data_IF_218563712530
#
_entry.id   IF_218563712530
#
_cell.length_a   1.000
_cell.length_b   1.000
_cell.length_c   1.000
_cell.angle_alpha   90.00
_cell.angle_beta   90.00
_cell.angle_gamma   90.00
#
_symmetry.space_group_name_H-M   'P 1'
#
loop_
_entity.id
_entity.type
_entity.pdbx_description
1 polymer ?
#
# COMPACT_ATOMS: atom_id res chain seq x y z
N UNK A 1 -43.87 -33.41 7.07
CA UNK A 1 -43.61 -32.36 8.07
C UNK A 1 -45.02 -31.18 7.94
N UNK A 2 -45.53 -30.43 8.47
CA UNK A 2 -46.50 -29.50 8.61
C UNK A 2 -45.95 -28.47 7.64
N UNK A 3 -46.47 -28.08 6.32
CA UNK A 3 -45.90 -27.02 5.74
C UNK A 3 -46.75 -25.29 6.04
N UNK A 4 -46.05 -24.23 6.29
CA UNK A 4 -46.27 -22.90 6.40
C UNK A 4 -47.58 -22.48 5.03
N UNK A 5 -48.23 -21.63 5.24
CA UNK A 5 -49.41 -20.78 4.63
C UNK A 5 -48.37 -20.48 3.54
N UNK A 6 -48.84 -20.43 2.05
CA UNK A 6 -48.06 -19.81 0.80
C UNK A 6 -47.70 -18.50 1.00
N UNK A 7 -48.38 -17.89 1.83
CA UNK A 7 -48.47 -15.86 2.00
C UNK A 7 -47.04 -16.01 2.88
N UNK A 8 -46.90 -17.12 3.89
CA UNK A 8 -45.70 -17.18 5.24
C UNK A 8 -44.85 -17.26 4.29
N UNK A 9 -44.64 -17.98 3.37
CA UNK A 9 -43.65 -18.61 2.47
C UNK A 9 -42.78 -17.51 1.75
N UNK A 10 -44.03 -16.43 0.83
CA UNK A 10 -43.33 -15.42 0.48
C UNK A 10 -43.11 -14.54 1.31
N UNK A 11 -43.76 -14.34 2.10
CA UNK A 11 -42.69 -13.23 3.29
C UNK A 11 -41.74 -13.22 3.62
N UNK A 12 -41.25 -14.71 3.97
CA UNK A 12 -40.25 -15.12 4.05
C UNK A 12 -39.29 -15.00 2.71
N UNK A 13 -39.63 -15.34 1.99
CA UNK A 13 -38.44 -15.23 0.69
C UNK A 13 -37.91 -14.23 0.43
N UNK A 14 -38.83 -12.79 0.40
CA UNK A 14 -39.25 -11.44 0.42
C UNK A 14 -37.89 -10.98 1.47
N UNK A 15 -37.48 -11.09 2.53
CA UNK A 15 -36.68 -10.98 3.77
C UNK A 15 -35.76 -11.59 3.26
N UNK A 16 -35.47 -12.97 2.61
CA UNK A 16 -34.37 -13.26 2.49
C UNK A 16 -33.60 -12.67 1.35
N UNK A 17 -34.57 -12.11 -0.20
CA UNK A 17 -34.02 -11.87 -0.93
C UNK A 17 -33.91 -10.16 -0.89
N UNK A 18 -34.36 -9.43 0.46
CA UNK A 18 -33.98 -8.17 0.57
C UNK A 18 -32.49 -8.31 1.39
N UNK A 19 -32.53 -9.53 2.31
CA UNK A 19 -30.92 -9.41 3.02
C UNK A 19 -29.93 -9.69 1.90
N UNK A 20 -30.44 -10.56 0.85
CA UNK A 20 -29.09 -10.65 -0.09
C UNK A 20 -28.52 -9.25 -0.73
N UNK A 21 -29.49 -8.51 -1.37
CA UNK A 21 -29.18 -7.48 -1.86
C UNK A 21 -29.15 -6.16 -1.27
N UNK A 22 -28.59 -6.38 0.36
CA UNK A 22 -27.90 -5.84 1.35
C UNK A 22 -26.35 -5.91 1.32
N UNK A 23 -26.68 -7.60 1.11
CA UNK A 23 -25.09 -8.14 1.42
C UNK A 23 -23.83 -7.58 0.34
N UNK A 24 -25.30 -7.79 -0.90
CA UNK A 24 -24.11 -7.71 -2.63
C UNK A 24 -23.94 -6.15 -2.43
N UNK A 25 -24.62 -5.56 -2.40
CA UNK A 25 -24.44 -3.78 -2.40
C UNK A 25 -23.24 -3.99 -1.00
N UNK A 26 -23.18 -4.19 0.17
CA UNK A 26 -22.19 -3.98 1.02
C UNK A 26 -20.59 -4.88 0.60
N UNK A 27 -20.97 -6.03 -0.17
CA UNK A 27 -19.57 -6.50 -1.03
C UNK A 27 -18.86 -5.59 -1.89
N UNK A 28 -19.79 -5.33 -3.21
CA UNK A 28 -19.84 -4.10 -3.96
C UNK A 28 -18.98 -2.63 -3.79
N UNK A 29 -19.47 -1.66 -2.26
CA UNK A 29 -18.95 -1.28 -1.48
C UNK A 29 -17.45 -1.42 -1.20
N UNK A 30 -17.31 -2.44 -0.98
CA UNK A 30 -16.27 -2.84 0.24
C UNK A 30 -15.12 -3.02 -1.15
N UNK A 31 -15.36 -3.57 -1.91
CA UNK A 31 -14.57 -4.23 -2.85
C UNK A 31 -13.61 -2.75 -3.93
N UNK A 32 -14.87 -1.51 -3.80
CA UNK A 32 -14.37 -0.15 -4.91
C UNK A 32 -13.52 0.30 -3.50
N UNK A 33 -14.07 0.28 -2.37
CA UNK A 33 -13.09 1.17 -1.46
C UNK A 33 -11.77 0.30 -1.36
N UNK A 34 -11.42 -0.74 -1.29
CA UNK A 34 -10.38 -1.92 -1.37
C UNK A 34 -9.49 -1.30 -2.83
N UNK A 35 -10.02 -1.40 -3.78
CA UNK A 35 -9.25 -0.97 -5.34
C UNK A 35 -9.03 0.82 -5.34
N UNK A 36 -9.57 1.16 -4.21
CA UNK A 36 -9.25 3.07 -3.74
C UNK A 36 -8.12 2.80 -3.15
N UNK A 37 -8.11 2.58 -2.20
CA UNK A 37 -6.59 1.92 -1.10
C UNK A 37 -6.16 1.70 -1.97
N UNK A 38 -5.32 0.83 -2.62
CA UNK A 38 -4.50 0.36 -3.73
C UNK A 38 -4.00 1.37 -4.44
N UNK A 39 -4.67 2.27 -5.02
CA UNK A 39 -4.02 3.41 -6.01
C UNK A 39 -4.10 4.57 -4.73
N UNK A 40 -4.45 4.39 -3.34
CA UNK A 40 -3.70 5.73 -2.89
C UNK A 40 -2.37 5.24 -2.52
N UNK A 41 -2.08 4.07 -2.07
CA UNK A 41 -0.67 3.44 -1.81
C UNK A 41 0.44 3.79 -2.81
N UNK A 42 0.01 3.88 -4.15
CA UNK A 42 0.55 4.21 -5.09
C UNK A 42 1.24 5.70 -5.40
N UNK A 43 -0.15 6.45 -5.26
CA UNK A 43 -0.28 7.74 -5.49
C UNK A 43 1.00 8.33 -4.27
N UNK A 44 0.58 8.03 -3.15
CA UNK A 44 1.26 8.52 -1.80
C UNK A 44 2.68 7.96 -1.86
N UNK A 45 3.09 7.02 -2.23
CA UNK A 45 4.55 6.43 -2.60
C UNK A 45 5.17 7.50 -3.83
N UNK A 46 4.40 7.43 -4.91
CA UNK A 46 4.97 8.49 -6.15
C UNK A 46 5.71 9.73 -5.27
N UNK A 47 4.16 10.46 -4.21
CA UNK A 47 4.45 11.44 -3.80
C UNK A 47 5.72 11.89 -2.82
N UNK A 48 5.99 10.88 -2.00
CA UNK A 48 6.96 10.78 -1.23
C UNK A 48 8.38 10.61 -1.95
N UNK A 49 8.34 9.88 -3.19
CA UNK A 49 9.59 9.77 -3.62
C UNK A 49 10.19 11.34 -4.68
N UNK A 50 9.27 11.58 -4.98
CA UNK A 50 8.78 13.10 -5.71
C UNK A 50 9.46 14.09 -4.27
N UNK A 51 9.56 14.04 -2.82
CA UNK A 51 9.67 14.50 -1.70
C UNK A 51 8.07 15.64 -1.51
N UNK A 52 6.91 15.43 -2.07
CA UNK A 52 6.07 16.67 -2.21
C UNK A 52 5.23 16.61 -1.12
N UNK A 53 5.86 15.35 -0.05
CA UNK A 53 4.70 14.98 0.82
C UNK A 53 4.94 16.25 2.37
N UNK A 54 6.14 17.59 2.28
CA UNK A 54 6.11 18.32 2.70
C UNK A 54 6.73 19.58 2.08
N UNK A 55 6.28 20.32 3.03
CA UNK A 55 7.08 21.34 2.17
C UNK A 55 8.29 21.95 2.05
N UNK A 56 8.38 21.96 0.30
CA UNK A 56 9.63 22.13 -0.21
C UNK A 56 10.32 23.65 0.32
N UNK A 57 11.23 23.80 0.50
CA UNK A 57 12.09 25.02 0.92
C UNK A 57 13.16 25.13 -0.90
N UNK A 58 12.53 26.61 -0.66
CA UNK A 58 12.92 26.89 -2.65
C UNK A 58 14.43 27.31 -2.51
N UNK A 59 15.44 27.57 -1.24
CA UNK A 59 17.22 27.68 -0.91
C UNK A 59 17.56 25.90 -0.53
N UNK A 60 16.60 24.36 -0.85
CA UNK A 60 17.01 23.59 -0.68
C UNK A 60 18.15 22.77 -2.02
N UNK A 61 19.21 22.54 -1.45
CA UNK A 61 20.24 22.60 -2.48
C UNK A 61 19.58 20.91 -3.43
N UNK A 62 19.70 21.00 -4.73
CA UNK A 62 19.50 20.23 -5.87
C UNK A 62 20.02 18.82 -5.26
N UNK A 63 19.34 17.46 -5.62
CA UNK A 63 19.78 16.31 -4.65
C UNK A 63 20.93 16.03 -5.47
N UNK A 64 21.58 16.18 -7.32
CA UNK A 64 22.75 15.96 -7.45
C UNK A 64 24.26 16.31 -6.82
N UNK A 65 24.08 17.73 -6.04
CA UNK A 65 24.57 18.25 -5.81
C UNK A 65 24.79 17.13 -4.14
N UNK A 66 24.32 16.89 -3.53
CA UNK A 66 24.36 16.06 -2.43
C UNK A 66 25.07 14.60 -2.22
N UNK A 67 24.40 13.90 -3.89
CA UNK A 67 24.71 12.65 -4.30
C UNK A 67 26.64 12.42 -5.24
N UNK A 68 26.72 13.89 -5.58
CA UNK A 68 28.56 14.00 -5.90
C UNK A 68 29.36 14.50 -4.29
N UNK A 69 28.49 14.98 -3.45
CA UNK A 69 29.67 14.90 -2.10
C UNK A 69 29.56 13.38 -1.76
N UNK A 70 28.30 12.30 -1.47
CA UNK A 70 28.28 11.37 -1.35
C UNK A 70 29.46 10.27 -2.27
N UNK A 71 29.23 10.65 -3.57
CA UNK A 71 30.13 9.67 -4.15
C UNK A 71 31.54 10.32 -3.80
N UNK A 72 32.26 10.99 -3.73
CA UNK A 72 33.36 11.66 -3.49
C UNK A 72 33.94 11.08 -2.09
N UNK A 73 32.76 11.07 -1.10
CA UNK A 73 33.17 10.75 0.23
C UNK A 73 33.76 9.36 0.27
N UNK A 74 32.63 8.51 -0.46
CA UNK A 74 32.83 6.94 -0.90
C UNK A 74 34.25 6.81 -1.49
N UNK A 75 34.50 7.95 -2.04
CA UNK A 75 36.29 7.09 -3.20
C UNK A 75 36.97 7.80 -2.15
N UNK A 76 36.89 8.50 -1.38
CA UNK A 76 37.50 8.60 -0.03
C UNK A 76 38.00 7.97 0.60
N UNK A 77 37.02 7.04 0.95
CA UNK A 77 36.84 5.77 2.17
C UNK A 77 37.69 4.91 1.71
N UNK A 78 38.80 4.51 2.16
CA UNK A 78 39.62 3.38 1.77
C UNK A 78 38.69 2.00 2.31
N UNK A 79 38.23 1.37 1.42
CA UNK A 79 37.70 -0.06 1.00
C UNK A 79 38.57 -1.29 2.41
N UNK A 80 37.20 -1.23 3.58
CA UNK A 80 38.00 -2.05 4.61
C UNK A 80 38.81 -3.24 3.68
N UNK A 81 39.88 -3.54 4.15
CA UNK A 81 40.88 -4.99 3.52
C UNK A 81 40.07 -6.21 4.10
N UNK A 82 39.92 -7.39 3.39
CA UNK A 82 39.14 -7.83 4.11
C UNK A 82 40.62 -8.80 4.47
N UNK A 83 40.90 -9.27 5.74
CA UNK A 83 42.01 -9.55 6.22
C UNK A 83 41.44 -11.27 6.30
N UNK A 84 42.85 -11.46 5.26
CA UNK A 84 42.74 -13.43 4.84
C UNK A 84 43.48 -13.89 6.31
N UNK A 85 42.48 -14.15 6.78
CA UNK A 85 42.72 -14.84 7.81
C UNK A 85 43.80 -16.14 7.01
N UNK A 86 44.93 -16.48 7.33
CA UNK A 86 46.03 -17.53 7.32
C UNK A 86 45.76 -18.64 8.13
N UNK A 87 44.87 -19.87 7.76
CA UNK A 87 45.05 -20.78 8.94
C UNK A 87 46.19 -21.06 9.25
N UNK A 88 46.49 -21.09 10.73
CA UNK A 88 47.82 -22.18 11.19
C UNK A 88 48.30 -23.43 11.14
N UNK A 89 48.61 -24.22 10.26
CA UNK A 89 49.00 -25.89 9.96
C UNK A 89 48.79 -26.24 12.03
#
# INVERSE_FOLDING_TARGET
MPVPPAEHQAKIIRHIEAAFSRIDRLTEEASRASHLLDRLDERLLAKAFQGELVPQDPDDEPAEALLERIREARAATPKPKRAHRKKTA
#
